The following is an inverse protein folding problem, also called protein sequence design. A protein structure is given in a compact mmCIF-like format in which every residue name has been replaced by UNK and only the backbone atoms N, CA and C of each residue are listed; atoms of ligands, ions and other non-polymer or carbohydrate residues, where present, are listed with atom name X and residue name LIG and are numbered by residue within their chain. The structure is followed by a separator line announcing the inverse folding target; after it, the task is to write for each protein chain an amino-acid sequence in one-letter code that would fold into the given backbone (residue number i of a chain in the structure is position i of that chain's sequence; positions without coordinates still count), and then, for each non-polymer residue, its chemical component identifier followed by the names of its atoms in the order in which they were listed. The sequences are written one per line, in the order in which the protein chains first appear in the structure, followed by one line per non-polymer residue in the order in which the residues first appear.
data_IF_010137047751
#
_entry.id   IF_010137047751
#
_cell.length_a   1.000
_cell.length_b   1.000
_cell.length_c   1.000
_cell.angle_alpha   90.00
_cell.angle_beta   90.00
_cell.angle_gamma   90.00
#
_symmetry.space_group_name_H-M   'P 1'
#
loop_
_entity.id
_entity.type
_entity.pdbx_description
1 polymer ?
#
# COMPACT_ATOMS: atom_id res chain seq x y z
N UNK A 1 46.10 -10.38 18.77
CA UNK A 1 45.67 -10.60 17.92
C UNK A 1 45.12 -10.03 16.60
N UNK A 2 45.56 -9.79 16.03
CA UNK A 2 45.31 -8.80 14.36
C UNK A 2 44.35 -9.79 13.58
N UNK A 3 43.08 -9.62 13.67
CA UNK A 3 42.08 -10.04 12.39
C UNK A 3 41.78 -9.34 11.49
N UNK A 4 42.53 -9.97 10.54
CA UNK A 4 42.48 -9.41 9.16
C UNK A 4 41.40 -9.94 8.10
N UNK A 5 40.81 -9.10 7.28
CA UNK A 5 39.46 -9.11 6.27
C UNK A 5 39.92 -10.66 5.80
N UNK A 6 40.78 -11.31 5.45
CA UNK A 6 41.16 -12.35 4.62
C UNK A 6 41.26 -13.84 5.54
N UNK A 7 41.19 -13.26 6.98
CA UNK A 7 40.82 -14.66 7.98
C UNK A 7 39.55 -14.89 8.36
N UNK A 8 38.72 -13.79 8.25
CA UNK A 8 36.95 -13.85 7.99
C UNK A 8 36.77 -14.64 6.92
N UNK A 9 37.01 -14.24 5.68
CA UNK A 9 36.81 -15.09 4.68
C UNK A 9 36.79 -16.59 4.56
N UNK A 10 38.54 -17.05 5.45
CA UNK A 10 38.47 -18.44 5.47
C UNK A 10 37.73 -19.23 6.44
N UNK A 11 37.22 -18.54 7.38
CA UNK A 11 36.13 -19.07 8.26
C UNK A 11 34.59 -19.91 7.90
N UNK A 12 34.19 -19.16 6.99
CA UNK A 12 32.88 -19.41 6.36
C UNK A 12 33.12 -20.47 5.18
N UNK A 13 33.89 -20.90 4.81
CA UNK A 13 34.28 -21.59 3.57
C UNK A 13 34.18 -22.96 4.31
N UNK A 14 34.98 -23.41 5.69
CA UNK A 14 35.19 -24.89 5.92
C UNK A 14 34.08 -25.44 7.00
N UNK A 15 32.86 -25.00 6.53
CA UNK A 15 31.51 -25.57 7.29
C UNK A 15 30.39 -25.98 6.48
N UNK A 16 30.88 -26.83 5.96
CA UNK A 16 30.14 -27.50 4.78
C UNK A 16 29.47 -28.86 5.57
N UNK A 17 28.59 -28.73 6.04
CA UNK A 17 28.11 -30.16 7.16
C UNK A 17 26.40 -30.10 7.41
N UNK A 18 25.82 -30.35 6.57
CA UNK A 18 24.74 -30.90 6.03
C UNK A 18 23.89 -30.25 6.97
N UNK A 19 22.69 -29.50 6.86
CA UNK A 19 21.82 -29.01 7.64
C UNK A 19 21.48 -28.38 6.87
N UNK A 20 19.84 -28.64 6.56
CA UNK A 20 18.65 -28.31 5.73
C UNK A 20 18.47 -26.66 6.47
N UNK A 21 19.10 -25.58 6.44
CA UNK A 21 18.14 -24.57 7.14
C UNK A 21 17.35 -23.70 6.34
N UNK A 22 16.16 -24.17 6.58
CA UNK A 22 14.76 -23.39 6.25
C UNK A 22 15.15 -21.91 6.61
N UNK A 23 15.94 -21.06 5.48
CA UNK A 23 15.85 -19.93 5.35
C UNK A 23 14.43 -19.39 5.17
N UNK A 24 13.59 -19.03 6.36
CA UNK A 24 12.28 -18.05 6.43
C UNK A 24 13.08 -16.87 5.83
N UNK A 25 13.12 -16.76 4.23
CA UNK A 25 13.00 -15.21 4.26
C UNK A 25 11.68 -14.97 4.53
N UNK A 26 12.04 -13.71 5.38
CA UNK A 26 11.21 -13.13 5.98
C UNK A 26 10.94 -11.88 4.73
N UNK A 27 10.19 -12.29 3.93
CA UNK A 27 9.44 -11.31 3.52
C UNK A 27 8.96 -10.05 3.42
N UNK A 28 9.46 -8.95 3.36
CA UNK A 28 8.74 -7.43 3.16
C UNK A 28 7.50 -7.71 3.11
N UNK A 29 6.45 -7.78 3.39
CA UNK A 29 5.49 -7.87 3.34
C UNK A 29 5.13 -6.40 2.47
N UNK A 30 4.78 -6.57 1.18
CA UNK A 30 4.84 -5.40 -0.07
C UNK A 30 3.27 -5.28 0.41
N UNK A 31 2.83 -4.32 -0.12
CA UNK A 31 1.34 -4.06 0.20
C UNK A 31 0.96 -4.13 -1.31
N UNK A 32 -0.39 -5.22 -0.94
CA UNK A 32 -0.84 -5.81 -2.53
C UNK A 32 -1.78 -4.46 -3.03
N UNK A 33 -1.40 -4.14 -4.53
CA UNK A 33 -1.82 -3.46 -4.88
C UNK A 33 -3.00 -4.04 -5.95
N UNK A 34 -4.11 -3.76 -6.04
CA UNK A 34 -5.13 -5.03 -7.14
C UNK A 34 -4.91 -3.58 -8.30
N UNK A 35 -5.28 -4.39 -9.38
CA UNK A 35 -5.11 -3.84 -10.83
C UNK A 35 -6.75 -3.78 -11.05
N UNK A 36 -6.71 -2.16 -11.76
CA UNK A 36 -8.52 -1.57 -12.02
C UNK A 36 -8.27 -1.64 -13.18
N UNK A 37 -9.59 -1.16 -14.06
CA UNK A 37 -9.50 -0.49 -15.82
C UNK A 37 -9.67 0.93 -15.38
N UNK A 38 -8.48 1.33 -15.90
CA UNK A 38 -8.55 2.96 -15.85
C UNK A 38 -9.10 3.94 -17.44
N UNK A 39 -10.19 4.29 -17.82
CA UNK A 39 -10.99 4.27 -19.13
C UNK A 39 -10.87 6.12 -18.88
N UNK A 40 -10.03 7.17 -19.65
CA UNK A 40 -9.80 8.40 -19.22
C UNK A 40 -9.36 9.02 -18.00
N UNK A 41 -10.16 9.12 -17.40
CA UNK A 41 -10.05 9.81 -16.08
C UNK A 41 -10.83 9.05 -14.88
N UNK A 42 -11.45 8.16 -15.34
CA UNK A 42 -12.04 7.21 -14.96
C UNK A 42 -11.36 5.28 -14.38
N UNK A 43 -10.79 5.64 -13.13
CA UNK A 43 -10.84 4.02 -12.57
C UNK A 43 -11.76 3.23 -12.22
N UNK A 44 -12.33 1.95 -12.53
CA UNK A 44 -13.13 0.96 -12.37
C UNK A 44 -12.36 0.21 -11.89
N UNK A 45 -13.38 -0.41 -11.17
CA UNK A 45 -12.79 -1.65 -10.42
C UNK A 45 -14.21 -2.24 -9.86
N UNK A 46 -14.26 -3.35 -9.87
CA UNK A 46 -15.33 -4.38 -9.84
C UNK A 46 -15.75 -4.83 -8.43
N UNK A 47 -17.23 -4.14 -7.72
CA UNK A 47 -17.73 -4.49 -6.40
C UNK A 47 -17.10 -5.40 -5.46
N UNK A 48 -17.29 -6.97 -6.51
CA UNK A 48 -17.28 -7.84 -6.47
C UNK A 48 -15.65 -8.59 -5.76
N UNK A 49 -14.62 -7.97 -6.88
CA UNK A 49 -13.35 -8.10 -6.24
C UNK A 49 -13.32 -7.07 -5.01
N UNK A 50 -13.56 -5.97 -4.57
CA UNK A 50 -13.48 -5.46 -3.61
C UNK A 50 -13.98 -6.68 -2.61
N UNK A 51 -15.17 -6.88 -2.61
CA UNK A 51 -15.85 -7.39 -1.31
C UNK A 51 -14.82 -8.79 -1.22
N UNK A 52 -14.29 -9.07 -1.87
CA UNK A 52 -13.39 -10.80 -2.25
C UNK A 52 -12.00 -10.39 -1.31
N UNK A 53 -11.97 -9.34 -2.29
CA UNK A 53 -10.23 -8.80 -1.50
C UNK A 53 -9.97 -8.06 0.06
N UNK A 54 -10.93 -7.10 0.39
CA UNK A 54 -10.58 -6.45 1.58
C UNK A 54 -10.44 -6.88 2.52
N UNK A 55 -11.14 -8.20 2.72
CA UNK A 55 -11.32 -9.16 4.21
C UNK A 55 -11.37 -8.64 5.79
N UNK A 56 -10.25 -8.47 6.35
CA UNK A 56 -9.74 -7.53 8.00
C UNK A 56 -9.31 -6.29 7.37
N UNK A 57 -8.91 -5.98 6.10
CA UNK A 57 -8.42 -4.44 5.98
C UNK A 57 -8.94 -3.19 5.59
N UNK A 58 -8.99 -2.13 6.10
CA UNK A 58 -9.59 -1.09 6.38
C UNK A 58 -9.93 -0.27 5.21
N UNK A 59 -8.94 -0.65 3.96
CA UNK A 59 -8.96 -0.66 2.67
C UNK A 59 -8.30 -1.10 1.73
N UNK A 60 -8.25 -1.30 0.20
CA UNK A 60 -7.73 -1.87 -0.60
C UNK A 60 -7.15 -0.71 -1.60
N UNK A 61 -5.41 -0.95 -1.50
CA UNK A 61 -4.66 -0.20 -2.80
C UNK A 61 -4.97 -0.38 -3.99
N UNK A 62 -5.54 0.11 -5.12
CA UNK A 62 -6.09 0.04 -6.26
C UNK A 62 -5.07 0.98 -7.26
N UNK A 63 -4.66 0.67 -8.29
CA UNK A 63 -3.80 1.23 -9.41
C UNK A 63 -4.03 0.65 -10.54
N UNK A 64 -3.90 1.23 -11.96
CA UNK A 64 -3.93 0.71 -13.09
C UNK A 64 -2.49 0.95 -14.13
N UNK A 65 -2.75 0.75 -15.35
CA UNK A 65 -1.82 0.56 -16.01
C UNK A 65 -1.44 2.30 -16.49
N UNK A 66 -0.28 3.00 -16.40
CA UNK A 66 0.03 4.13 -16.71
C UNK A 66 -0.37 4.76 -15.27
N UNK A 67 -0.92 4.91 -14.12
CA UNK A 67 -1.07 5.49 -13.29
C UNK A 67 0.13 5.57 -12.55
N UNK A 68 0.35 7.20 -12.37
CA UNK A 68 1.58 6.99 -11.26
C UNK A 68 1.50 6.82 -9.85
N UNK A 69 0.30 7.19 -9.20
CA UNK A 69 0.13 6.59 -8.04
C UNK A 69 -1.54 5.95 -7.51
N UNK A 70 -1.63 4.96 -7.00
CA UNK A 70 -2.65 4.49 -6.37
C UNK A 70 -3.35 5.01 -5.61
N UNK A 71 -4.40 4.67 -5.68
CA UNK A 71 -6.16 5.12 -4.90
C UNK A 71 -6.06 4.34 -3.65
N UNK A 72 -6.05 4.53 -2.62
CA UNK A 72 -7.14 3.82 -1.07
C UNK A 72 -8.40 4.17 -1.31
N UNK A 73 -9.00 2.44 -2.00
CA UNK A 73 -10.40 3.02 -1.84
C UNK A 73 -11.07 1.82 -0.66
N UNK A 74 -12.16 2.31 0.16
CA UNK A 74 -12.37 2.17 1.81
C UNK A 74 -13.69 2.08 1.41
N UNK A 75 -14.41 1.06 2.13
CA UNK A 75 -16.05 1.11 2.33
C UNK A 75 -16.24 1.83 3.76
N UNK A 76 -16.80 3.09 3.63
CA UNK A 76 -17.10 4.31 4.48
C UNK A 76 -18.83 3.30 5.23
N UNK A 77 -19.49 3.13 4.67
CA UNK A 77 -20.94 2.58 4.86
C UNK A 77 -20.91 1.85 4.24
N UNK A 78 -22.41 1.46 4.13
CA UNK A 78 -23.01 0.42 2.94
C UNK A 78 -23.37 0.95 2.43
N UNK A 79 -23.07 0.49 0.68
CA UNK A 79 -22.64 1.60 0.08
C UNK A 79 -22.07 2.60 -0.30
N UNK A 80 -21.72 2.72 0.63
CA UNK A 80 -20.81 4.20 0.55
C UNK A 80 -19.04 4.10 0.05
N UNK A 81 -18.63 4.82 -0.61
CA UNK A 81 -17.05 4.48 -0.59
C UNK A 81 -16.40 5.51 -0.55
N UNK A 82 -15.27 5.62 -0.30
CA UNK A 82 -14.60 6.63 -0.16
C UNK A 82 -12.85 6.75 -0.96
N UNK A 83 -12.31 7.50 -1.86
CA UNK A 83 -11.27 7.27 -2.15
C UNK A 83 -10.24 8.13 -2.27
N UNK A 84 -8.86 7.71 -1.50
CA UNK A 84 -8.00 8.52 -1.32
C UNK A 84 -6.68 8.24 -2.52
N UNK A 85 -6.05 9.68 -2.45
CA UNK A 85 -4.74 9.46 -2.68
C UNK A 85 -3.93 8.54 -2.64
N UNK A 86 -3.78 7.67 -2.53
CA UNK A 86 -2.05 6.86 -1.78
C UNK A 86 -0.70 8.03 -1.82
N UNK A 87 -0.73 9.18 -2.40
CA UNK A 87 0.10 9.61 -2.56
C UNK A 87 0.34 10.73 -0.89
N UNK A 88 1.38 10.56 -0.31
CA UNK A 88 1.64 11.64 1.19
C UNK A 88 2.19 12.77 0.41
N UNK A 89 1.42 13.56 1.33
CA UNK A 89 0.83 15.18 0.99
C UNK A 89 2.65 15.29 1.24
N UNK A 90 3.57 15.00 2.29
CA UNK A 90 4.86 15.78 2.39
C UNK A 90 5.80 15.71 1.38
N UNK A 91 5.77 14.35 0.33
CA UNK A 91 7.04 14.58 -0.39
C UNK A 91 6.74 13.19 -1.36
N UNK A 92 5.22 12.90 -1.35
CA UNK A 92 4.95 12.11 -2.42
C UNK A 92 5.20 10.39 -2.66
N UNK A 93 5.59 9.77 -1.56
CA UNK A 93 5.86 8.74 -0.90
C UNK A 93 4.28 7.99 -0.81
N UNK A 94 4.67 6.52 -1.06
CA UNK A 94 3.13 5.73 -1.02
C UNK A 94 2.74 5.62 0.26
N UNK A 95 1.52 5.83 0.97
CA UNK A 95 0.82 5.41 1.89
C UNK A 95 0.48 3.77 1.79
N UNK A 96 0.48 3.78 2.78
CA UNK A 96 0.32 1.82 3.47
C UNK A 96 -1.24 1.94 4.22
N UNK A 97 -1.96 1.50 3.90
CA UNK A 97 -3.11 1.00 4.78
C UNK A 97 -3.06 0.19 5.49
N UNK A 98 -3.11 0.42 6.92
CA UNK A 98 -3.53 -0.04 8.33
C UNK A 98 -4.77 -0.53 8.48
N UNK A 99 -5.20 -0.81 9.98
CA UNK A 99 -6.16 -1.57 10.17
C UNK A 99 -7.11 -0.19 10.34
N UNK A 100 -7.05 0.78 10.94
CA UNK A 100 -7.94 2.04 11.16
C UNK A 100 -7.04 3.29 10.44
N UNK A 101 -5.69 2.97 10.03
CA UNK A 101 -5.45 4.54 9.51
C UNK A 101 -4.53 4.61 8.39
N UNK A 102 -3.61 5.38 7.97
CA UNK A 102 -2.87 5.04 7.06
C UNK A 102 -1.44 6.14 7.30
N UNK A 103 -0.64 5.57 6.90
CA UNK A 103 1.24 5.51 7.15
C UNK A 103 1.78 5.36 5.82
N UNK A 104 2.28 6.94 6.15
CA UNK A 104 3.72 6.93 5.07
C UNK A 104 4.91 6.38 5.90
N UNK A 105 5.20 5.71 5.12
CA UNK A 105 7.02 5.36 6.09
C UNK A 105 7.88 6.00 5.83
N UNK A 106 8.46 6.87 4.75
CA UNK A 106 9.40 7.75 4.33
C UNK A 106 9.81 8.36 5.71
N UNK A 107 8.66 9.59 6.19
CA UNK A 107 8.98 9.97 7.12
C UNK A 107 7.88 10.11 8.30
N UNK A 108 7.31 8.99 8.33
CA UNK A 108 6.58 9.04 9.81
C UNK A 108 5.38 9.24 9.52
N UNK A 109 4.20 10.54 8.52
CA UNK A 109 2.88 10.83 8.47
C UNK A 109 2.12 9.44 8.45
N UNK A 110 1.20 9.98 9.21
CA UNK A 110 -0.34 9.63 9.66
C UNK A 110 -1.21 9.88 9.36
N UNK A 111 -2.13 9.21 8.79
CA UNK A 111 -3.90 9.73 8.31
C UNK A 111 -5.03 8.77 8.76
N UNK A 112 -6.09 9.76 9.41
CA UNK A 112 -7.20 9.03 9.68
C UNK A 112 -7.88 8.09 8.83
N UNK A 113 -8.73 7.17 8.93
CA UNK A 113 -9.58 6.62 7.80
C UNK A 113 -10.23 7.90 6.49
N UNK A 114 -10.21 9.43 7.02
CA UNK A 114 -11.00 10.05 5.77
C UNK A 114 -9.75 11.11 5.34
N UNK A 115 -8.56 10.17 5.18
CA UNK A 115 -7.31 11.04 4.97
C UNK A 115 -6.49 12.73 5.74
N UNK A 116 -7.26 12.25 6.73
CA UNK A 116 -6.80 13.89 7.21
C UNK A 116 -5.51 13.51 8.21
N UNK A 117 -4.66 14.71 8.53
CA UNK A 117 -3.14 14.13 9.32
C UNK A 117 -3.65 14.08 10.26
N UNK A 118 -3.05 12.85 11.11
CA UNK A 118 -3.62 12.53 12.62
C UNK A 118 -1.76 12.77 13.07
N UNK A 119 -0.55 12.73 12.27
CA UNK A 119 0.92 12.80 12.74
C UNK A 119 1.32 13.43 11.07
N UNK A 120 2.29 14.33 11.69
CA UNK A 120 3.43 15.08 10.71
C UNK A 120 4.38 14.11 10.64
N UNK A 121 5.10 14.58 9.53
CA UNK A 121 6.07 15.87 8.92
C UNK A 121 4.36 16.58 7.63
N UNK A 122 3.64 15.71 7.12
CA UNK A 122 2.36 16.27 6.39
C UNK A 122 1.79 17.06 6.88
N UNK A 123 1.24 18.08 6.34
CA UNK A 123 0.49 19.41 6.27
C UNK A 123 -0.71 19.32 6.31
N UNK A 124 -1.01 18.94 5.06
CA UNK A 124 -2.63 18.90 3.98
C UNK A 124 -2.86 17.31 4.11
N UNK A 125 -4.12 16.88 4.40
CA UNK A 125 -4.75 15.65 3.94
C UNK A 125 -4.54 14.87 2.69
N UNK A 126 -4.56 13.86 2.64
CA UNK A 126 -5.08 13.34 1.34
C UNK A 126 -5.99 13.35 0.56
N UNK A 127 -5.92 13.86 -0.86
CA UNK A 127 -6.97 13.84 -2.10
C UNK A 127 -7.63 12.74 -1.77
N UNK A 128 -8.97 13.47 -2.22
CA UNK A 128 -10.69 12.58 -2.18
C UNK A 128 -11.15 12.75 -3.64
N UNK A 129 -10.99 11.42 -3.82
CA UNK A 129 -12.30 11.63 -5.19
C UNK A 129 -12.80 10.81 -5.28
N UNK A 130 -14.21 11.91 -6.04
CA UNK A 130 -15.70 11.19 -6.16
C UNK A 130 -15.91 9.74 -6.55
N UNK A 131 -16.40 9.22 -5.82
CA UNK A 131 -17.09 7.63 -6.37
C UNK A 131 -18.53 7.33 -6.64
N UNK A 132 -19.01 6.90 -7.55
CA UNK A 132 -19.92 6.17 -7.71
C UNK A 132 -20.09 4.95 -8.04
N UNK A 133 -21.18 3.87 -7.55
CA UNK A 133 -21.50 2.76 -8.05
C UNK A 133 -22.45 2.57 -9.23
N UNK A 134 -22.30 1.49 -10.38
CA UNK A 134 -22.91 1.81 -11.12
C UNK A 134 -23.08 0.03 -11.93
N UNK A 135 -23.51 -0.46 -12.04
CA UNK A 135 -23.95 -1.93 -12.78
C UNK A 135 -22.64 -3.13 -11.78
N UNK A 136 -22.72 -2.44 -10.66
CA UNK A 136 -21.59 -3.64 -9.70
C UNK A 136 -20.29 -3.22 -10.26
N UNK A 137 -20.03 -2.04 -10.36
CA UNK A 137 -18.52 -1.26 -10.85
C UNK A 137 -18.17 -0.21 -9.83
N UNK A 138 -17.52 0.16 -9.42
CA UNK A 138 -16.73 1.02 -8.54
C UNK A 138 -16.07 2.03 -9.78
N UNK A 139 -16.24 3.17 -9.86
CA UNK A 139 -16.24 4.07 -10.66
C UNK A 139 -16.03 5.30 -9.76
N UNK A 140 -14.32 5.72 -9.87
CA UNK A 140 -13.32 6.38 -9.25
C UNK A 140 -13.08 7.72 -10.48
N UNK A 141 -13.68 8.94 -9.94
CA UNK A 141 -13.84 9.74 -10.92
C UNK A 141 -11.99 10.87 -10.45
N UNK A 142 -10.78 10.84 -11.76
CA UNK A 142 -9.28 10.88 -10.80
C UNK A 142 -9.23 12.69 -11.15
N UNK A 143 -10.11 13.13 -11.52
CA UNK A 143 -10.61 14.52 -12.11
C UNK A 143 -11.13 15.79 -10.13
#
# INVERSE_FOLDING_TARGET
MNYTRRNFIKLISSGIGGGLIGGSIIGCATATVHQGNLNKNILEFPLSEFNENIGDNYGLLISAFNMSDAIILIKASEGEFLALSARCTHQGCQVKVKKQYFNCSCHGSAYDGYGNVIRGPAQKRLRSFPVKILDGIIKINLI
#
